data_IF_975644131379
#
_entry.id   IF_975644131379
#
_cell.length_a   1.000
_cell.length_b   1.000
_cell.length_c   1.000
_cell.angle_alpha   90.00
_cell.angle_beta   90.00
_cell.angle_gamma   90.00
#
_symmetry.space_group_name_H-M   'P 1'
#
loop_
_entity.id
_entity.type
_entity.pdbx_description
1 polymer ?
#
# COMPACT_ATOMS: atom_id res chain seq x y z
N UNK A 1 11.60 4.71 -61.12
CA UNK A 1 10.02 5.38 -60.46
C UNK A 1 10.15 3.98 -59.92
N UNK A 2 8.96 3.89 -59.05
CA UNK A 2 9.43 4.82 -57.87
C UNK A 2 9.99 4.29 -56.42
N UNK A 3 11.16 4.81 -55.89
CA UNK A 3 11.35 5.76 -54.56
C UNK A 3 9.99 5.50 -53.96
N UNK A 4 10.71 4.96 -52.15
CA UNK A 4 10.01 5.07 -50.95
C UNK A 4 10.97 5.21 -49.64
N UNK A 5 10.53 5.91 -49.35
CA UNK A 5 11.24 6.85 -48.18
C UNK A 5 12.08 5.50 -47.20
N UNK A 6 13.72 6.07 -46.31
CA UNK A 6 13.66 5.33 -45.45
C UNK A 6 13.10 5.66 -43.94
N UNK A 7 12.45 5.16 -43.21
CA UNK A 7 11.91 5.73 -42.03
C UNK A 7 10.84 4.01 -41.58
N UNK A 8 11.35 3.30 -40.83
CA UNK A 8 11.36 2.44 -39.88
C UNK A 8 11.83 1.66 -39.30
N UNK A 9 12.80 1.94 -37.87
CA UNK A 9 13.56 1.40 -37.05
C UNK A 9 13.06 0.07 -36.77
N UNK A 10 14.10 -1.04 -36.85
CA UNK A 10 13.81 -2.17 -36.78
C UNK A 10 12.89 -2.89 -35.69
N UNK A 11 12.27 -3.55 -35.49
CA UNK A 11 11.51 -4.18 -34.31
C UNK A 11 12.41 -5.21 -33.99
N UNK A 12 13.18 -5.04 -32.91
CA UNK A 12 13.80 -5.78 -32.25
C UNK A 12 13.02 -6.59 -31.00
N UNK A 13 12.80 -7.64 -30.84
CA UNK A 13 12.63 -8.42 -30.27
C UNK A 13 13.37 -8.44 -29.09
N UNK A 14 12.58 -7.98 -27.89
CA UNK A 14 13.24 -7.88 -26.64
C UNK A 14 13.93 -9.03 -25.86
N UNK A 15 14.84 -9.99 -26.16
CA UNK A 15 15.46 -11.16 -26.10
C UNK A 15 16.08 -10.77 -24.28
N UNK A 16 16.70 -11.07 -23.31
CA UNK A 16 17.02 -11.07 -22.16
C UNK A 16 18.41 -10.78 -22.02
N UNK A 17 19.45 -10.02 -23.35
CA UNK A 17 20.95 -9.83 -23.21
C UNK A 17 21.29 -8.54 -23.31
N UNK A 18 20.04 -7.09 -24.10
CA UNK A 18 20.59 -6.12 -24.20
C UNK A 18 19.64 -5.28 -23.75
N UNK A 19 19.81 -4.92 -22.29
CA UNK A 19 19.89 -3.62 -21.65
C UNK A 19 20.25 -2.49 -22.14
N UNK A 20 20.17 -1.94 -23.24
CA UNK A 20 20.95 -0.71 -23.69
C UNK A 20 20.25 0.34 -22.36
N UNK A 21 21.36 0.59 -21.71
CA UNK A 21 21.99 1.47 -20.29
C UNK A 21 21.92 2.56 -20.94
N UNK A 22 21.23 3.96 -20.66
CA UNK A 22 21.81 5.32 -21.22
C UNK A 22 23.09 5.40 -20.61
N UNK A 23 23.44 5.99 -22.19
CA UNK A 23 24.95 6.49 -21.95
C UNK A 23 25.90 7.24 -20.52
N UNK A 24 24.63 8.07 -20.39
CA UNK A 24 24.53 9.17 -18.67
C UNK A 24 24.79 8.47 -17.37
N UNK A 25 23.81 7.00 -17.33
CA UNK A 25 24.18 6.44 -16.33
C UNK A 25 25.47 5.30 -16.28
N UNK A 26 25.62 5.21 -17.50
CA UNK A 26 26.93 4.20 -17.33
C UNK A 26 27.92 5.17 -17.18
N UNK A 27 27.91 6.06 -17.68
CA UNK A 27 29.12 7.00 -17.20
C UNK A 27 28.94 7.50 -16.14
N UNK A 28 28.57 7.32 -15.45
CA UNK A 28 27.93 7.80 -13.93
C UNK A 28 28.28 7.05 -12.82
N UNK A 29 27.99 5.58 -12.99
CA UNK A 29 28.09 4.96 -12.09
C UNK A 29 28.86 3.19 -12.27
N UNK A 30 29.13 3.28 -13.73
CA UNK A 30 29.45 1.92 -14.60
C UNK A 30 28.58 1.28 -15.05
N UNK A 31 29.14 0.23 -16.10
CA UNK A 31 28.21 -1.00 -16.82
C UNK A 31 27.47 -2.55 -15.62
N UNK A 32 28.87 -2.75 -14.71
CA UNK A 32 28.54 -3.73 -14.16
C UNK A 32 27.47 -2.94 -12.74
N UNK A 33 27.80 -1.99 -12.12
CA UNK A 33 26.83 -1.59 -10.97
C UNK A 33 25.54 -1.41 -11.54
N UNK A 34 25.33 -1.07 -13.08
CA UNK A 34 24.22 -0.46 -13.66
C UNK A 34 23.18 -1.81 -14.07
N UNK A 35 24.05 -2.96 -13.92
CA UNK A 35 23.37 -4.49 -14.62
C UNK A 35 22.93 -5.13 -13.12
N UNK A 36 23.70 -4.77 -12.09
CA UNK A 36 23.41 -5.64 -10.49
C UNK A 36 21.98 -4.98 -10.55
N UNK A 37 22.32 -3.15 -10.62
CA UNK A 37 20.63 -2.44 -9.77
C UNK A 37 19.59 -2.96 -10.74
N UNK A 38 20.00 -3.20 -12.23
CA UNK A 38 18.90 -2.98 -12.74
C UNK A 38 18.61 -4.70 -12.14
N UNK A 39 19.07 -5.62 -12.32
CA UNK A 39 19.10 -7.17 -12.00
C UNK A 39 18.15 -7.27 -10.18
N UNK A 40 18.13 -5.94 -9.56
CA UNK A 40 17.46 -5.78 -8.09
C UNK A 40 16.75 -5.33 -8.33
N UNK A 41 16.13 -4.87 -9.41
CA UNK A 41 14.81 -3.78 -9.64
C UNK A 41 14.21 -4.82 -10.07
N UNK A 42 14.07 -5.61 -10.99
CA UNK A 42 13.78 -6.52 -11.66
C UNK A 42 13.46 -7.58 -10.33
N UNK A 43 14.28 -7.98 -9.37
CA UNK A 43 13.79 -9.26 -8.46
C UNK A 43 12.97 -8.60 -7.35
N UNK A 44 13.23 -7.40 -7.51
CA UNK A 44 12.30 -6.75 -6.06
C UNK A 44 10.49 -6.32 -7.10
N UNK A 45 10.62 -6.08 -8.16
CA UNK A 45 9.05 -5.67 -8.75
C UNK A 45 8.45 -7.08 -8.85
N UNK A 46 9.19 -8.14 -8.63
CA UNK A 46 7.85 -9.41 -8.64
C UNK A 46 7.50 -9.80 -7.47
N UNK A 47 8.02 -8.76 -6.27
CA UNK A 47 7.30 -8.90 -4.90
C UNK A 47 6.67 -7.96 -4.49
N UNK A 48 5.30 -7.84 -3.60
CA UNK A 48 4.46 -7.34 -3.18
C UNK A 48 5.00 -5.90 -2.45
N UNK A 49 4.55 -4.67 -2.62
CA UNK A 49 5.22 -3.58 -2.02
C UNK A 49 5.14 -3.93 -0.39
N UNK A 50 6.71 -3.64 0.25
CA UNK A 50 6.49 -3.81 1.91
C UNK A 50 5.65 -3.19 2.73
N UNK A 51 4.66 -2.24 2.47
CA UNK A 51 4.58 -1.24 2.67
C UNK A 51 2.81 -1.11 1.80
N UNK A 52 1.54 -1.27 2.44
CA UNK A 52 0.60 -1.09 1.65
C UNK A 52 0.40 0.66 2.23
N UNK A 53 0.25 1.11 1.71
CA UNK A 53 -0.66 2.80 1.52
C UNK A 53 -2.01 2.86 1.91
N UNK A 54 -2.72 3.37 1.87
CA UNK A 54 -4.14 3.96 1.99
C UNK A 54 -4.16 5.75 1.97
N UNK A 55 -5.16 6.29 1.36
CA UNK A 55 -5.19 7.84 1.32
C UNK A 55 -6.39 7.89 2.04
N UNK A 56 -6.48 8.63 3.03
CA UNK A 56 -7.76 9.38 3.80
C UNK A 56 -8.08 10.12 2.96
N UNK A 57 -9.31 10.23 3.17
CA UNK A 57 -10.27 11.56 2.34
C UNK A 57 -10.77 12.59 4.01
N UNK A 58 -9.88 13.68 4.04
CA UNK A 58 -9.76 14.30 4.90
C UNK A 58 -11.45 15.31 5.09
N UNK A 59 -12.32 15.60 3.96
CA UNK A 59 -13.11 16.21 3.35
C UNK A 59 -14.38 15.77 4.31
N UNK A 60 -14.18 13.68 4.50
CA UNK A 60 -15.31 13.20 5.69
C UNK A 60 -15.15 12.99 6.84
N UNK A 61 -13.75 12.88 7.10
CA UNK A 61 -13.28 12.17 8.74
C UNK A 61 -11.63 12.64 8.63
N UNK A 62 -11.24 12.89 10.13
CA UNK A 62 -9.89 13.63 10.34
C UNK A 62 -8.88 11.97 10.53
N UNK A 63 -7.76 12.10 9.85
CA UNK A 63 -7.01 10.84 9.88
C UNK A 63 -6.58 10.20 11.28
N UNK A 64 -6.29 10.55 12.33
CA UNK A 64 -6.54 10.23 13.65
C UNK A 64 -7.65 9.31 14.07
N UNK A 65 -8.61 9.59 13.47
CA UNK A 65 -10.11 8.78 13.99
C UNK A 65 -10.00 7.72 12.88
N UNK A 66 -9.51 7.80 11.64
CA UNK A 66 -9.31 6.71 10.58
C UNK A 66 -8.20 5.67 11.15
N UNK A 67 -6.88 5.96 11.56
CA UNK A 67 -5.79 5.49 12.24
C UNK A 67 -6.89 4.49 13.54
N UNK A 68 -7.24 5.45 14.23
CA UNK A 68 -8.12 4.55 15.18
C UNK A 68 -9.29 3.14 14.85
N UNK A 69 -10.07 3.42 13.88
CA UNK A 69 -11.21 2.50 13.36
C UNK A 69 -9.71 1.90 12.67
N UNK A 70 -9.56 2.02 11.62
CA UNK A 70 -8.43 1.17 11.26
C UNK A 70 -7.78 0.47 12.17
N UNK A 71 -7.08 0.64 13.06
CA UNK A 71 -6.35 -0.21 13.79
C UNK A 71 -7.40 -0.60 14.67
N UNK A 72 -8.05 -0.26 14.78
CA UNK A 72 -9.20 -1.18 15.86
C UNK A 72 -9.61 -2.58 15.36
N UNK A 73 -10.09 -2.21 13.68
CA UNK A 73 -10.40 -3.06 12.53
C UNK A 73 -9.71 -4.13 12.48
N UNK A 74 -7.79 -3.95 12.29
CA UNK A 74 -6.65 -4.54 12.48
C UNK A 74 -6.40 -5.20 13.48
N UNK A 75 -7.41 -4.65 14.49
CA UNK A 75 -6.77 -5.25 16.16
C UNK A 75 -8.02 -6.10 16.82
N UNK A 76 -8.48 -7.10 16.38
CA UNK A 76 -9.01 -7.73 17.19
C UNK A 76 -8.07 -8.57 17.90
N UNK A 77 -8.17 -7.84 18.95
CA UNK A 77 -6.96 -8.46 19.80
C UNK A 77 -7.61 -9.68 21.04
N UNK A 78 -6.88 -10.21 20.91
CA UNK A 78 -7.49 -11.56 21.72
C UNK A 78 -6.43 -11.16 23.47
N UNK A 79 -7.17 -11.96 24.68
CA UNK A 79 -6.81 -11.61 25.74
C UNK A 79 -5.50 -12.62 26.08
N UNK A 80 -5.00 -13.45 25.69
CA UNK A 80 -4.02 -14.06 25.46
C UNK A 80 -3.04 -13.57 24.38
N UNK A 81 -1.63 -13.02 25.21
CA UNK A 81 -0.60 -12.72 24.27
C UNK A 81 0.29 -13.24 24.25
N UNK A 82 1.26 -13.53 22.98
CA UNK A 82 2.63 -13.86 22.83
C UNK A 82 3.50 -13.07 22.38
N UNK A 83 4.84 -12.59 23.14
CA UNK A 83 5.71 -12.21 22.64
C UNK A 83 6.97 -12.63 21.79
N UNK A 84 7.07 -11.95 20.99
CA UNK A 84 8.21 -12.64 19.66
C UNK A 84 9.68 -11.60 19.87
N UNK A 85 10.65 -11.94 19.44
CA UNK A 85 11.79 -11.21 18.86
C UNK A 85 11.57 -10.06 17.90
N UNK A 86 12.11 -9.54 17.52
CA UNK A 86 12.22 -8.36 16.52
C UNK A 86 12.95 -8.89 14.91
N UNK A 87 13.73 -10.16 15.14
CA UNK A 87 14.24 -10.76 14.12
C UNK A 87 12.73 -11.63 13.60
N UNK A 88 12.11 -12.64 14.70
CA UNK A 88 10.87 -13.15 14.41
C UNK A 88 9.74 -12.09 13.62
N UNK A 89 9.42 -10.95 14.68
CA UNK A 89 8.54 -10.28 13.44
C UNK A 89 8.89 -9.95 12.47
N UNK A 90 9.94 -9.70 12.06
CA UNK A 90 10.33 -9.60 10.87
C UNK A 90 10.03 -10.58 9.58
N UNK A 91 10.21 -11.78 10.36
CA UNK A 91 9.49 -12.65 9.68
C UNK A 91 8.25 -13.47 9.36
N UNK A 92 7.41 -13.08 10.63
CA UNK A 92 6.13 -12.57 10.57
C UNK A 92 5.23 -11.91 9.51
N UNK A 93 6.08 -10.74 9.47
CA UNK A 93 5.88 -9.27 8.38
C UNK A 93 5.58 -10.49 7.08
N UNK A 94 6.61 -11.42 6.82
CA UNK A 94 6.73 -11.80 5.33
C UNK A 94 6.21 -13.04 5.16
N UNK A 95 4.86 -13.24 6.24
CA UNK A 95 4.25 -14.03 5.63
C UNK A 95 4.55 -15.92 6.58
N UNK A 96 5.41 -15.91 7.86
CA UNK A 96 6.18 -16.95 8.40
C UNK A 96 5.18 -17.56 9.65
N UNK A 97 5.37 -18.32 9.94
CA UNK A 97 4.70 -19.14 11.49
C UNK A 97 5.76 -18.62 12.22
N UNK A 98 5.50 -18.82 13.67
CA UNK A 98 6.58 -18.56 14.70
C UNK A 98 6.51 -19.65 15.37
N UNK A 99 8.32 -20.47 15.53
CA UNK A 99 8.63 -21.70 15.75
C UNK A 99 8.72 -21.59 17.20
N UNK A 100 8.77 -22.35 17.97
CA UNK A 100 8.65 -22.31 19.79
C UNK A 100 9.98 -21.36 19.99
N UNK A 101 11.31 -21.83 19.27
CA UNK A 101 12.71 -20.81 19.51
C UNK A 101 12.32 -19.81 19.39
N UNK A 102 11.50 -18.96 18.57
CA UNK A 102 11.30 -17.34 18.77
C UNK A 102 9.93 -16.91 19.50
N UNK A 103 9.48 -17.94 20.59
CA UNK A 103 8.60 -17.23 21.10
C UNK A 103 9.77 -16.60 22.74
N UNK A 104 9.52 -15.16 22.72
CA UNK A 104 10.09 -14.64 23.90
C UNK A 104 9.40 -14.74 25.54
N UNK A 105 7.81 -14.57 25.35
CA UNK A 105 7.28 -15.02 26.68
C UNK A 105 5.50 -14.92 25.93
N UNK A 106 4.73 -15.56 26.98
CA UNK A 106 3.12 -16.07 26.51
C UNK A 106 2.93 -15.92 28.06
N UNK A 107 1.49 -15.29 28.01
CA UNK A 107 0.64 -14.84 29.04
C UNK A 107 1.00 -16.40 29.55
N UNK A 108 0.15 -15.99 30.68
CA UNK A 108 0.44 -17.72 31.67
C UNK A 108 -0.85 -18.75 31.41
N UNK A 109 -2.16 -18.52 30.62
CA UNK A 109 -3.00 -19.00 30.67
C UNK A 109 -3.41 -19.99 29.07
N UNK A 110 -2.33 -19.49 28.28
CA UNK A 110 -1.89 -19.82 26.67
C UNK A 110 -1.59 -21.46 26.94
N UNK A 111 -2.86 -21.85 26.12
CA UNK A 111 -2.52 -23.44 26.06
C UNK A 111 -2.76 -23.38 24.27
N UNK A 112 -2.31 -24.55 24.30
CA UNK A 112 -2.37 -25.31 22.47
C UNK A 112 -4.18 -25.28 22.25
N UNK A 113 -4.07 -24.77 20.71
CA UNK A 113 -5.27 -24.59 20.29
C UNK A 113 -5.89 -23.04 20.49
N UNK A 114 -5.48 -22.09 21.36
CA UNK A 114 -5.89 -20.82 21.82
C UNK A 114 -5.85 -19.86 20.55
N UNK A 115 -6.77 -19.03 20.23
CA UNK A 115 -6.37 -17.72 19.80
C UNK A 115 -5.77 -16.63 20.39
N UNK A 116 -4.78 -16.26 19.93
CA UNK A 116 -3.48 -15.64 20.33
C UNK A 116 -3.05 -14.54 19.59
N UNK A 117 -3.10 -13.51 20.24
CA UNK A 117 -2.38 -11.98 19.75
C UNK A 117 -0.65 -11.52 20.01
N UNK A 118 -0.17 -11.64 18.88
CA UNK A 118 1.50 -11.58 18.41
C UNK A 118 1.73 -9.90 18.75
N UNK A 119 2.69 -10.24 19.63
CA UNK A 119 3.26 -8.96 19.42
C UNK A 119 4.75 -8.87 19.53
N UNK A 120 5.83 -7.95 18.93
CA UNK A 120 7.07 -8.09 18.85
C UNK A 120 7.50 -6.94 19.96
N UNK A 121 8.65 -7.13 20.67
CA UNK A 121 9.18 -6.24 21.13
C UNK A 121 10.40 -5.57 20.64
N UNK A 122 10.33 -4.36 20.49
CA UNK A 122 10.99 -3.49 19.55
C UNK A 122 12.12 -2.95 20.29
N UNK A 123 12.19 -3.03 21.81
CA UNK A 123 13.55 -2.45 22.42
C UNK A 123 14.18 -3.57 23.16
N UNK A 124 14.11 -4.92 22.51
CA UNK A 124 14.53 -5.92 23.09
C UNK A 124 14.47 -5.91 24.51
N UNK A 125 14.00 -5.71 25.38
CA UNK A 125 14.08 -5.73 27.10
C UNK A 125 13.45 -6.55 27.68
N UNK A 126 12.45 -7.29 26.66
CA UNK A 126 11.84 -8.49 27.31
C UNK A 126 12.70 -9.73 27.68
N UNK A 127 12.39 -9.87 28.89
CA UNK A 127 12.88 -11.36 29.35
C UNK A 127 12.29 -12.93 29.34
N UNK A 128 12.86 -13.76 28.57
CA UNK A 128 12.62 -14.96 27.86
C UNK A 128 11.86 -15.60 29.16
N UNK A 129 10.43 -16.01 29.31
CA UNK A 129 9.97 -16.63 29.75
C UNK A 129 8.51 -15.65 30.51
N UNK A 130 8.04 -14.58 30.38
CA UNK A 130 7.68 -13.52 30.51
C UNK A 130 5.74 -13.97 31.03
N UNK A 131 5.46 -14.20 32.24
CA UNK A 131 3.79 -14.55 32.22
C UNK A 131 2.53 -13.23 32.36
N UNK A 132 3.10 -12.15 32.42
CA UNK A 132 1.60 -10.90 32.89
C UNK A 132 2.23 -10.68 31.19
N UNK A 133 1.12 -9.16 31.33
CA UNK A 133 1.36 -8.83 30.26
C UNK A 133 2.19 -7.71 30.08
N UNK A 134 2.66 -7.99 28.82
CA UNK A 134 4.02 -6.63 28.58
C UNK A 134 3.90 -5.38 28.74
N UNK A 135 4.31 -4.61 29.71
CA UNK A 135 3.87 -3.50 30.07
C UNK A 135 5.25 -2.40 29.25
N UNK A 136 5.96 -2.43 28.73
CA UNK A 136 7.32 -1.83 27.71
C UNK A 136 6.43 -1.54 26.19
N UNK A 137 7.24 -0.92 25.61
CA UNK A 137 6.88 -0.48 24.10
C UNK A 137 6.88 -2.17 23.03
N UNK A 138 5.66 -2.16 22.84
CA UNK A 138 5.57 -3.28 22.06
C UNK A 138 4.56 -2.81 20.54
N UNK A 139 4.94 -3.61 19.78
CA UNK A 139 3.87 -3.55 18.25
C UNK A 139 2.95 -5.19 18.13
N UNK A 140 2.15 -5.12 18.12
CA UNK A 140 1.18 -5.73 17.56
C UNK A 140 1.55 -6.55 15.65
N UNK A 141 1.92 -7.54 15.52
CA UNK A 141 2.32 -7.89 14.38
C UNK A 141 1.29 -8.85 14.25
N UNK A 142 0.07 -9.44 14.62
CA UNK A 142 -0.80 -10.16 14.19
C UNK A 142 -1.43 -11.28 15.13
N UNK A 143 -2.31 -11.86 14.45
CA UNK A 143 -3.32 -13.05 15.00
C UNK A 143 -2.79 -14.40 14.73
N UNK A 144 -3.04 -15.35 15.51
CA UNK A 144 -2.47 -16.94 15.13
C UNK A 144 -3.27 -18.01 15.83
N UNK A 145 -2.99 -18.97 15.93
CA UNK A 145 -3.42 -20.32 17.01
C UNK A 145 -1.99 -20.62 17.53
N UNK A 146 -2.18 -20.74 18.96
CA UNK A 146 -0.85 -21.21 19.52
C UNK A 146 -1.30 -22.51 19.41
N UNK A 147 -0.42 -23.57 18.92
CA UNK A 147 0.15 -24.67 18.95
C UNK A 147 0.94 -25.58 19.44
N UNK A 148 1.39 -25.02 20.67
CA UNK A 148 2.07 -25.22 21.81
C UNK A 148 1.51 -24.56 23.10
N UNK A 149 1.65 -25.36 24.26
CA UNK A 149 1.29 -24.48 25.19
C UNK A 149 2.62 -23.73 25.48
N UNK A 150 2.21 -22.24 26.77
CA UNK A 150 3.44 -22.23 27.39
C UNK A 150 4.52 -23.28 28.46
N UNK A 151 3.68 -24.08 28.67
CA UNK A 151 4.36 -24.93 29.62
C UNK A 151 5.61 -25.77 28.60
N UNK A 152 5.13 -26.22 27.65
CA UNK A 152 5.83 -27.10 26.46
C UNK A 152 6.99 -26.38 25.81
N UNK A 153 6.65 -24.82 25.66
CA UNK A 153 7.68 -24.05 25.34
C UNK A 153 8.93 -23.64 26.05
N UNK A 154 8.28 -23.64 27.43
CA UNK A 154 9.62 -22.77 28.49
C UNK A 154 9.94 -24.15 29.13
N UNK A 155 9.64 -25.67 29.11
CA UNK A 155 10.24 -26.24 30.34
C UNK A 155 10.87 -27.01 29.59
N UNK A 156 11.51 -26.79 28.20
CA UNK A 156 12.09 -27.89 27.41
C UNK A 156 13.47 -26.94 27.17
N UNK A 157 14.91 -27.26 26.79
CA UNK A 157 16.17 -26.43 26.81
C UNK A 157 15.99 -25.83 25.31
N UNK A 158 16.46 -24.93 25.07
CA UNK A 158 16.10 -24.46 23.39
C UNK A 158 16.41 -25.33 22.83
N UNK A 159 17.81 -25.70 22.57
CA UNK A 159 18.41 -26.13 21.88
C UNK A 159 17.27 -27.64 21.27
N UNK A 160 16.62 -27.93 21.78
CA UNK A 160 15.63 -29.53 21.93
C UNK A 160 14.34 -28.74 21.20
N UNK A 161 14.03 -27.67 21.42
CA UNK A 161 12.81 -27.02 21.18
C UNK A 161 12.73 -26.90 19.69
N UNK A 162 11.79 -27.53 18.96
CA UNK A 162 11.52 -27.63 17.65
C UNK A 162 9.88 -27.49 17.19
N UNK A 163 9.56 -27.30 16.26
CA UNK A 163 8.42 -27.24 15.71
C UNK A 163 7.28 -25.34 15.85
N UNK A 164 6.32 -25.72 15.37
CA UNK A 164 5.52 -24.79 15.06
C UNK A 164 4.94 -23.83 16.73
N UNK A 165 5.41 -22.65 17.31
CA UNK A 165 4.69 -22.54 18.69
C UNK A 165 3.45 -21.76 18.13
N UNK A 166 3.68 -21.22 17.35
CA UNK A 166 1.91 -20.44 16.68
C UNK A 166 2.04 -20.05 15.18
N UNK A 167 0.85 -20.74 15.13
CA UNK A 167 0.52 -20.24 13.66
C UNK A 167 -0.09 -19.54 13.20
N UNK A 168 0.36 -18.71 12.45
CA UNK A 168 -0.77 -17.10 11.78
C UNK A 168 -1.41 -17.04 11.25
N UNK A 169 -2.58 -17.03 11.45
CA UNK A 169 -3.77 -17.10 10.81
C UNK A 169 -4.45 -15.99 10.16
N UNK A 170 -3.84 -14.83 11.25
CA UNK A 170 -4.65 -13.09 10.26
C UNK A 170 -2.71 -12.14 10.39
N UNK A 171 -1.69 -12.83 10.44
CA UNK A 171 -0.51 -11.19 10.20
C UNK A 171 -1.03 -10.12 9.55
N UNK A 172 -0.75 -8.88 10.45
CA UNK A 172 -0.50 -7.66 10.14
C UNK A 172 -0.32 -7.74 8.95
N UNK A 173 0.76 -8.15 7.93
CA UNK A 173 1.26 -7.93 6.68
C UNK A 173 0.95 -9.57 5.98
N UNK A 174 -0.55 -10.02 5.96
CA UNK A 174 -1.03 -10.60 5.19
C UNK A 174 -2.13 -9.46 5.08
N UNK A 175 -2.18 -8.58 3.75
CA UNK A 175 -2.89 -6.81 3.92
C UNK A 175 -4.39 -7.77 3.93
N UNK A 176 -5.17 -7.30 4.84
CA UNK A 176 -6.86 -7.72 4.85
C UNK A 176 -7.42 -7.23 3.54
N UNK A 177 -8.72 -7.90 2.64
CA UNK A 177 -8.63 -7.21 1.89
C UNK A 177 -9.39 -5.66 2.35
N UNK A 178 -8.49 -4.24 1.81
CA UNK A 178 -9.72 -3.17 2.47
C UNK A 178 -10.46 -2.81 1.58
N UNK A 179 -10.58 -3.61 0.50
CA UNK A 179 -12.04 -3.58 -0.58
C UNK A 179 -12.90 -2.98 0.36
N UNK A 180 -13.63 -1.99 0.38
CA UNK A 180 -14.64 -1.71 0.83
C UNK A 180 -14.66 -1.41 2.90
N UNK A 181 -13.58 -1.23 3.25
CA UNK A 181 -13.69 -0.94 4.25
C UNK A 181 -13.39 0.60 4.52
N UNK A 182 -14.04 1.38 5.31
CA UNK A 182 -14.53 2.79 5.14
C UNK A 182 -14.38 2.94 3.93
N UNK A 183 -15.00 2.85 2.90
CA UNK A 183 -15.28 3.50 1.47
C UNK A 183 -15.69 4.32 1.30
N UNK A 184 -16.30 5.35 2.12
CA UNK A 184 -16.61 6.56 2.22
C UNK A 184 -15.37 7.62 2.67
N UNK A 185 -14.23 7.13 3.40
CA UNK A 185 -13.53 7.45 4.25
C UNK A 185 -12.13 7.22 3.64
N UNK A 186 -11.73 6.28 2.44
CA UNK A 186 -10.30 5.82 2.58
C UNK A 186 -10.42 4.84 0.97
N UNK A 187 -9.47 5.45 0.53
CA UNK A 187 -8.94 5.23 -0.77
C UNK A 187 -8.04 4.37 -1.08
N UNK A 188 -7.42 3.13 -1.26
CA UNK A 188 -6.25 2.56 -1.51
C UNK A 188 -5.55 2.90 -2.98
N UNK A 189 -4.43 3.70 -2.44
CA UNK A 189 -3.37 4.34 -3.44
C UNK A 189 -1.94 4.42 -3.03
N UNK A 190 -1.32 4.39 -4.06
CA UNK A 190 0.19 3.87 -3.80
C UNK A 190 1.04 5.05 -3.31
N UNK A 191 2.05 5.11 -2.81
CA UNK A 191 2.60 6.16 -2.07
C UNK A 191 2.67 7.17 -3.49
N UNK A 192 3.28 7.26 -4.23
CA UNK A 192 3.86 7.84 -5.46
C UNK A 192 3.06 8.74 -5.49
N UNK A 193 1.65 7.99 -6.18
CA UNK A 193 0.35 8.38 -6.37
C UNK A 193 0.01 9.85 -5.35
N UNK A 194 0.44 9.78 -4.78
CA UNK A 194 0.15 10.54 -3.52
C UNK A 194 0.42 11.24 -3.35
N UNK A 195 1.98 11.36 -3.48
CA UNK A 195 2.75 12.39 -3.36
C UNK A 195 2.75 13.55 -4.90
N UNK A 196 2.22 12.93 -5.52
CA UNK A 196 1.87 13.47 -7.05
C UNK A 196 1.06 14.29 -7.12
N UNK A 197 -0.33 14.39 -5.99
CA UNK A 197 -0.68 15.20 -5.68
C UNK A 197 -0.61 15.95 -4.55
N UNK A 198 0.29 16.29 -3.91
CA UNK A 198 0.67 17.19 -2.72
C UNK A 198 1.86 17.66 -3.51
N UNK A 199 2.83 17.92 -4.29
CA UNK A 199 3.67 18.19 -5.20
C UNK A 199 3.17 19.56 -5.98
N UNK A 200 1.55 18.97 -7.05
CA UNK A 200 1.04 19.78 -7.84
C UNK A 200 0.36 20.97 -6.40
N UNK A 201 -0.03 20.83 -5.59
CA UNK A 201 -0.45 21.54 -4.90
C UNK A 201 -1.48 22.46 -4.93
N UNK A 202 -2.29 21.87 -5.05
CA UNK A 202 -4.05 22.72 -5.70
C UNK A 202 -4.65 22.99 -4.31
N UNK A 203 -4.75 24.64 -4.65
CA UNK A 203 -5.31 25.73 -3.46
C UNK A 203 -7.22 25.33 -3.71
N UNK A 204 -7.54 25.50 -2.41
CA UNK A 204 -9.14 25.46 -2.52
C UNK A 204 -9.96 26.75 -3.39
N UNK A 205 -10.53 26.86 -4.19
CA UNK A 205 -11.14 27.97 -5.54
C UNK A 205 -10.30 27.55 -6.38
N UNK A 206 -9.26 27.04 -6.98
CA UNK A 206 -8.60 26.87 -8.32
C UNK A 206 -9.66 26.03 -9.04
N UNK A 207 -8.81 25.96 -10.16
CA UNK A 207 -9.64 24.99 -11.01
C UNK A 207 -8.44 24.10 -11.78
N UNK A 208 -8.57 23.06 -11.46
CA UNK A 208 -7.58 21.95 -12.07
C UNK A 208 -7.97 20.69 -13.32
N UNK A 209 -7.38 20.51 -13.99
CA UNK A 209 -7.54 19.74 -15.03
C UNK A 209 -6.36 18.24 -14.96
N UNK A 210 -7.26 17.03 -14.90
CA UNK A 210 -6.93 15.52 -15.21
C UNK A 210 -6.81 15.25 -16.04
N UNK A 211 -5.80 15.17 -17.07
CA UNK A 211 -6.05 14.78 -18.39
C UNK A 211 -6.45 13.29 -18.49
N UNK A 212 -6.10 12.08 -17.42
CA UNK A 212 -6.05 10.85 -17.96
C UNK A 212 -6.39 10.74 -16.30
N UNK A 213 -7.93 10.59 -15.93
CA UNK A 213 -8.49 10.53 -14.80
C UNK A 213 -8.56 9.40 -14.11
N UNK A 214 -9.11 8.38 -15.17
CA UNK A 214 -9.27 7.55 -14.25
C UNK A 214 -8.45 6.19 -13.99
N UNK A 215 -8.55 5.84 -12.61
CA UNK A 215 -10.42 5.30 -12.27
C UNK A 215 -10.57 6.27 -11.15
N UNK A 216 -9.79 7.33 -10.73
CA UNK A 216 -10.12 8.84 -9.92
C UNK A 216 -9.38 8.85 -8.83
N UNK A 217 -8.53 8.39 -8.93
CA UNK A 217 -7.48 8.03 -7.57
C UNK A 217 -6.79 9.49 -7.06
N UNK A 218 -6.34 9.62 -8.40
CA UNK A 218 -5.56 11.38 -8.30
C UNK A 218 -6.93 12.39 -8.47
N UNK A 219 -7.39 12.55 -9.54
CA UNK A 219 -8.68 13.22 -9.08
C UNK A 219 -9.69 13.58 -7.95
N UNK A 220 -9.95 12.39 -7.56
CA UNK A 220 -10.45 12.63 -5.60
C UNK A 220 -9.52 13.24 -5.25
N UNK A 221 -8.46 12.81 -5.13
CA UNK A 221 -7.23 13.62 -4.18
C UNK A 221 -7.21 14.55 -4.13
N UNK A 222 -6.80 15.45 -5.48
CA UNK A 222 -6.92 16.88 -5.79
C UNK A 222 -8.07 17.39 -5.03
N UNK A 223 -9.55 16.94 -5.51
CA UNK A 223 -10.52 17.76 -4.67
C UNK A 223 -10.39 17.60 -3.20
N UNK A 224 -9.83 16.86 -2.15
CA UNK A 224 -9.40 16.38 -1.14
C UNK A 224 -8.69 17.47 -0.53
N UNK A 225 -7.10 17.98 -1.30
CA UNK A 225 -6.62 19.18 -0.94
C UNK A 225 -7.40 20.15 -0.87
N UNK A 226 -7.98 20.42 -2.09
CA UNK A 226 -8.81 21.51 -2.33
C UNK A 226 -9.93 21.82 -0.97
N UNK A 227 -9.87 20.79 -0.27
CA UNK A 227 -11.24 21.13 0.76
C UNK A 227 -12.59 21.18 0.12
N UNK A 228 -12.72 20.25 -1.45
CA UNK A 228 -14.29 20.51 -2.07
C UNK A 228 -14.50 21.49 -2.45
N UNK A 229 -13.36 22.57 -2.34
CA UNK A 229 -13.63 23.89 -3.14
C UNK A 229 -12.96 24.61 -4.43
N UNK A 230 -13.58 24.47 -5.33
CA UNK A 230 -13.41 25.08 -6.62
C UNK A 230 -13.48 24.05 -7.75
N UNK A 231 -12.60 23.68 -8.59
CA UNK A 231 -13.17 22.91 -9.69
C UNK A 231 -12.07 22.00 -10.16
N UNK A 232 -12.77 20.06 -10.39
CA UNK A 232 -11.27 19.63 -10.90
C UNK A 232 -12.19 18.82 -11.85
N UNK A 233 -11.64 19.08 -13.38
CA UNK A 233 -11.87 18.84 -14.56
C UNK A 233 -11.04 17.29 -14.87
N UNK A 234 -11.88 16.25 -15.17
CA UNK A 234 -11.29 15.09 -15.24
C UNK A 234 -11.74 14.35 -16.75
N UNK A 235 -10.71 14.24 -17.34
CA UNK A 235 -10.75 13.58 -18.91
C UNK A 235 -10.22 11.97 -18.83
N UNK A 236 -11.34 11.65 -19.10
CA UNK A 236 -10.74 10.05 -19.99
C UNK A 236 -11.66 9.81 -21.15
N UNK A 237 -10.76 8.75 -21.94
CA UNK A 237 -11.31 8.69 -23.37
C UNK A 237 -12.59 7.34 -23.09
N UNK A 238 -13.00 7.02 -21.99
CA UNK A 238 -14.08 6.15 -22.03
C UNK A 238 -14.85 6.47 -21.44
N UNK A 239 -16.51 5.86 -21.69
CA UNK A 239 -17.61 6.49 -20.84
C UNK A 239 -17.44 5.77 -19.46
N UNK A 240 -17.48 4.39 -20.09
CA UNK A 240 -17.09 3.37 -18.31
C UNK A 240 -15.99 3.67 -17.50
N UNK A 241 -14.78 4.91 -18.27
CA UNK A 241 -13.86 5.02 -17.28
C UNK A 241 -14.13 6.74 -16.56
N UNK A 242 -15.21 7.23 -17.11
CA UNK A 242 -15.74 8.44 -16.66
C UNK A 242 -16.77 8.07 -15.51
N UNK A 243 -17.17 7.19 -15.87
CA UNK A 243 -18.56 6.53 -14.77
C UNK A 243 -17.78 5.97 -13.47
N UNK A 244 -16.72 5.41 -13.52
CA UNK A 244 -15.74 4.80 -12.68
C UNK A 244 -15.47 6.42 -11.35
N UNK A 245 -14.74 7.37 -12.00
CA UNK A 245 -14.44 8.59 -11.66
C UNK A 245 -15.55 9.13 -10.99
N UNK A 246 -16.77 9.37 -11.45
CA UNK A 246 -17.73 10.01 -11.10
C UNK A 246 -18.62 8.76 -9.83
N UNK A 247 -18.09 7.23 -10.04
CA UNK A 247 -18.62 6.53 -9.20
C UNK A 247 -17.82 7.38 -7.55
N UNK A 248 -16.79 6.99 -7.83
CA UNK A 248 -15.78 7.25 -6.85
C UNK A 248 -15.86 8.50 -6.11
N UNK A 249 -15.92 9.63 -6.81
CA UNK A 249 -16.46 11.05 -6.63
C UNK A 249 -17.51 11.27 -5.40
N UNK A 250 -18.82 10.23 -5.92
CA UNK A 250 -19.98 10.24 -5.24
C UNK A 250 -19.12 9.43 -3.76
N UNK A 251 -18.94 8.49 -3.92
CA UNK A 251 -18.48 7.57 -2.74
C UNK A 251 -17.57 8.16 -1.88
N UNK A 252 -16.74 9.16 -2.14
CA UNK A 252 -15.90 10.10 -1.37
C UNK A 252 -16.82 10.87 -1.12
N UNK A 253 -17.90 11.38 -1.34
CA UNK A 253 -18.63 13.31 -1.10
C UNK A 253 -18.22 14.29 -1.91
N UNK A 254 -17.19 13.57 -3.28
CA UNK A 254 -16.60 15.14 -3.43
C UNK A 254 -17.91 15.56 -4.40
N UNK A 255 -17.83 17.03 -4.61
CA UNK A 255 -18.59 17.61 -5.70
C UNK A 255 -17.99 18.54 -6.21
N UNK A 256 -17.30 19.03 -6.49
CA UNK A 256 -15.99 19.86 -7.02
C UNK A 256 -15.47 19.31 -8.00
N UNK A 257 -15.97 18.28 -8.41
CA UNK A 257 -15.14 16.95 -9.53
C UNK A 257 -16.47 16.99 -10.70
N UNK A 258 -15.78 17.23 -12.19
CA UNK A 258 -16.53 17.58 -13.19
C UNK A 258 -15.56 16.43 -14.26
N UNK A 259 -16.40 15.12 -14.29
CA UNK A 259 -15.73 14.25 -15.39
C UNK A 259 -16.36 13.86 -16.57
N UNK A 260 -15.67 14.11 -17.81
CA UNK A 260 -16.24 14.47 -19.18
C UNK A 260 -15.42 13.09 -20.08
N UNK A 261 -16.04 12.53 -21.23
CA UNK A 261 -15.41 11.38 -22.09
C UNK A 261 -14.80 12.48 -23.48
N UNK A 262 -13.54 12.65 -22.97
CA UNK A 262 -12.75 13.57 -23.82
C UNK A 262 -11.27 12.57 -24.27
N UNK A 263 -10.73 12.73 -25.42
CA UNK A 263 -9.43 12.63 -25.41
C UNK A 263 -8.39 14.08 -24.76
N UNK A 264 -7.77 13.64 -23.66
CA UNK A 264 -6.99 14.64 -23.33
C UNK A 264 -6.14 15.37 -24.18
N UNK A 265 -5.43 14.59 -25.16
CA UNK A 265 -4.50 14.91 -26.27
C UNK A 265 -4.47 16.27 -27.16
N UNK A 266 -6.31 16.30 -27.30
CA UNK A 266 -6.86 17.59 -27.90
C UNK A 266 -7.44 19.06 -26.91
N UNK A 267 -7.42 18.39 -25.91
CA UNK A 267 -8.02 18.81 -24.42
C UNK A 267 -7.77 20.96 -25.08
N UNK A 268 -6.03 21.05 -25.21
CA UNK A 268 -5.73 22.36 -26.00
C UNK A 268 -5.80 22.67 -27.23
N UNK A 269 -6.07 21.67 -27.90
CA UNK A 269 -6.66 22.35 -29.48
C UNK A 269 -7.34 23.50 -29.90
N UNK A 270 -6.79 24.58 -30.23
CA UNK A 270 -8.19 25.17 -31.00
C UNK A 270 -9.42 25.07 -31.44
N UNK A 271 -9.35 24.30 -32.25
CA UNK A 271 -10.68 23.27 -32.28
C UNK A 271 -11.62 22.78 -31.04
N UNK A 272 -11.03 22.86 -30.25
CA UNK A 272 -12.15 22.62 -29.27
C UNK A 272 -13.14 24.36 -28.65
N UNK A 273 -12.80 25.20 -28.94
CA UNK A 273 -13.41 26.40 -28.45
C UNK A 273 -14.88 26.29 -29.47
N UNK A 274 -14.78 25.67 -30.04
CA UNK A 274 -16.19 25.93 -31.30
C UNK A 274 -17.31 24.73 -31.14
N UNK A 275 -17.59 24.40 -30.14
CA UNK A 275 -18.96 23.94 -29.97
C UNK A 275 -19.71 23.91 -28.93
N UNK A 276 -20.85 24.82 -28.24
CA UNK A 276 -21.94 24.76 -27.43
C UNK A 276 -22.40 25.71 -26.45
N UNK A 277 -22.69 26.96 -26.27
CA UNK A 277 -23.15 27.57 -25.25
C UNK A 277 -23.52 26.69 -24.28
N UNK A 278 -22.82 27.05 -23.60
CA UNK A 278 -23.11 26.75 -21.88
C UNK A 278 -23.67 28.07 -21.46
N UNK A 279 -24.72 28.60 -20.94
CA UNK A 279 -24.79 29.46 -20.18
C UNK A 279 -24.57 29.39 -18.82
N UNK A 280 -23.89 29.89 -18.54
CA UNK A 280 -23.86 30.02 -17.13
C UNK A 280 -25.06 30.87 -16.17
#
# INVERSE_FOLDING_TARGET
MPNIAPGFGKTKFWGCHDVDYSGKVVAAIGKEEAERKFHITIDRLSLPPGYTTVRVCTVNRTRDLIREELQQLLKKHHTKEIMVDIHCGAAILRGAHIFAPGVLGATADVQAGDQVSVYVDVEGKCLRGFQKPYSGPRVFVGNGVARMSRDDIFSVAQEQLSGIGVEMTSPLYGCPPLNDVMSDSIFLQNLPSTVAGHVLDPQPGERVLDMCAAPGGKTTHLATLMSNQGAVIALDKSQGKVDKVMANARRLGLTCIQAYMFDGGKAASEAAVCEKDVSL
#
